data_IF_320228983834
#
_entry.id   IF_320228983834
#
_cell.length_a   1.000
_cell.length_b   1.000
_cell.length_c   1.000
_cell.angle_alpha   90.00
_cell.angle_beta   90.00
_cell.angle_gamma   90.00
#
_symmetry.space_group_name_H-M   'P 1'
#
loop_
_entity.id
_entity.type
_entity.pdbx_description
1 polymer ?
#
# COMPACT_ATOMS: atom_id res chain seq x y z
N UNK A 1 4.19 -17.72 -2.36
CA UNK A 1 4.58 -18.72 -1.86
C UNK A 1 3.17 -19.88 -1.07
N UNK A 2 2.92 -19.09 -0.43
CA UNK A 2 1.55 -19.68 0.51
C UNK A 2 0.34 -19.60 -0.85
N UNK A 3 -0.02 -19.18 -1.76
CA UNK A 3 -0.92 -19.54 -2.77
C UNK A 3 -1.00 -20.72 -3.24
N UNK A 4 0.51 -20.76 -3.67
CA UNK A 4 1.34 -21.98 -4.17
C UNK A 4 1.05 -23.52 -3.68
N UNK A 5 1.12 -23.43 -2.38
CA UNK A 5 0.56 -24.19 -1.09
C UNK A 5 -0.45 -24.38 -1.26
N UNK A 6 -1.88 -23.29 -1.40
CA UNK A 6 -3.49 -23.76 -1.05
C UNK A 6 -3.71 -24.23 -2.17
N UNK A 7 -3.40 -23.76 -3.56
CA UNK A 7 -3.81 -24.55 -4.70
C UNK A 7 -2.69 -25.99 -4.77
N UNK A 8 -2.16 -26.15 -4.29
CA UNK A 8 -1.45 -27.71 -3.79
C UNK A 8 -2.44 -28.18 -3.83
N UNK A 9 -2.80 -27.98 -2.39
CA UNK A 9 -3.67 -28.72 -1.46
C UNK A 9 -5.10 -28.76 -1.60
N UNK A 10 -5.77 -27.87 -2.83
CA UNK A 10 -6.35 -28.06 -3.70
C UNK A 10 -6.48 -28.90 -4.60
N UNK A 11 -5.66 -29.15 -5.20
CA UNK A 11 -5.39 -30.17 -6.25
C UNK A 11 -5.18 -31.62 -5.89
N UNK A 12 -4.31 -31.66 -4.70
CA UNK A 12 -3.69 -33.17 -4.10
C UNK A 12 -4.82 -33.49 -2.79
N UNK A 13 -5.92 -32.88 -2.44
CA UNK A 13 -7.30 -33.16 -1.36
C UNK A 13 -6.29 -33.21 0.00
N UNK A 14 -5.02 -32.71 0.21
CA UNK A 14 -4.44 -33.04 1.19
C UNK A 14 -3.99 -31.40 1.61
N UNK A 15 -3.50 -31.22 3.08
CA UNK A 15 -3.50 -30.42 3.66
C UNK A 15 -2.12 -30.72 3.87
N UNK A 16 -1.50 -29.87 4.00
CA UNK A 16 0.29 -29.83 4.20
C UNK A 16 0.75 -30.08 5.58
N UNK A 17 1.53 -30.41 6.41
CA UNK A 17 1.69 -30.33 7.48
C UNK A 17 2.18 -28.52 8.16
N UNK A 18 1.56 -28.03 8.89
CA UNK A 18 2.53 -27.01 9.57
C UNK A 18 4.15 -27.18 10.57
N UNK A 19 4.80 -26.96 9.83
CA UNK A 19 6.36 -27.46 10.55
C UNK A 19 6.66 -26.58 11.64
N UNK A 20 6.96 -27.38 12.60
CA UNK A 20 7.39 -26.68 14.09
C UNK A 20 6.12 -26.38 14.83
N UNK A 21 4.78 -26.40 14.19
CA UNK A 21 3.96 -26.41 15.06
C UNK A 21 3.46 -27.43 16.07
N UNK A 22 3.63 -27.53 17.60
CA UNK A 22 3.74 -28.95 17.37
C UNK A 22 2.34 -29.49 19.42
N UNK A 23 1.76 -28.09 18.99
CA UNK A 23 0.53 -28.31 19.93
C UNK A 23 -0.55 -27.03 19.63
N UNK A 24 -1.84 -27.10 19.47
CA UNK A 24 -2.58 -26.22 19.43
C UNK A 24 -3.26 -25.51 20.54
N UNK A 25 -2.76 -23.90 20.57
CA UNK A 25 -3.12 -23.73 21.90
C UNK A 25 -4.89 -23.54 22.14
N UNK A 26 -5.08 -23.82 23.15
CA UNK A 26 -6.48 -23.96 23.81
C UNK A 26 -7.72 -22.73 23.74
N UNK A 27 -6.87 -21.36 23.39
CA UNK A 27 -7.64 -20.48 23.37
C UNK A 27 -7.91 -19.79 21.40
N UNK A 28 -7.14 -20.78 20.81
CA UNK A 28 -7.20 -20.74 19.22
C UNK A 28 -7.80 -21.59 18.95
N UNK A 29 -9.31 -21.47 18.59
CA UNK A 29 -10.23 -22.14 18.00
C UNK A 29 -10.06 -22.70 16.09
N UNK A 30 -8.96 -22.68 15.93
CA UNK A 30 -8.63 -22.75 14.23
C UNK A 30 -7.81 -24.22 13.98
N UNK A 31 -8.77 -25.24 13.10
CA UNK A 31 -8.02 -26.03 13.34
C UNK A 31 -7.00 -26.70 12.35
N UNK A 32 -5.93 -26.31 12.96
CA UNK A 32 -4.23 -26.54 12.56
C UNK A 32 -4.12 -27.77 12.32
N UNK A 33 -3.03 -28.25 11.24
CA UNK A 33 -2.30 -29.31 10.57
C UNK A 33 -1.26 -29.78 11.39
N UNK A 34 -0.94 -30.19 12.69
CA UNK A 34 0.38 -30.14 12.97
C UNK A 34 1.39 -31.10 12.80
N UNK A 35 2.56 -31.22 12.46
CA UNK A 35 3.41 -31.91 11.92
C UNK A 35 3.32 -33.43 11.05
N UNK A 36 1.97 -33.92 10.34
CA UNK A 36 1.71 -34.32 9.49
C UNK A 36 0.20 -34.24 8.87
N UNK A 37 0.50 -34.59 7.28
CA UNK A 37 -0.25 -34.09 6.11
C UNK A 37 -1.83 -34.77 6.75
N UNK A 38 -2.23 -34.18 6.54
CA UNK A 38 -3.74 -34.51 7.12
C UNK A 38 -4.88 -34.81 5.38
N UNK A 39 -5.19 -35.77 5.05
CA UNK A 39 -6.23 -35.66 3.95
C UNK A 39 -7.41 -35.17 4.36
N UNK A 40 -8.20 -34.29 3.07
CA UNK A 40 -9.16 -33.70 3.86
C UNK A 40 -9.63 -33.28 2.17
N UNK A 41 -10.78 -33.99 1.58
CA UNK A 41 -11.63 -33.34 0.55
C UNK A 41 -12.02 -31.77 1.03
N UNK A 42 -11.70 -31.15 -0.31
CA UNK A 42 -12.05 -29.76 -0.53
C UNK A 42 -12.58 -29.38 -2.12
N UNK A 43 -12.84 -28.31 -2.07
CA UNK A 43 -13.48 -27.23 -3.26
C UNK A 43 -13.24 -26.24 -3.10
N UNK A 44 -13.16 -25.41 -2.25
CA UNK A 44 -12.62 -24.42 -1.85
C UNK A 44 -11.51 -24.03 -1.29
N UNK A 45 -10.47 -23.08 -1.54
CA UNK A 45 -9.62 -22.33 -0.06
C UNK A 45 -9.70 -21.54 -0.55
N UNK A 46 -9.54 -20.63 1.00
CA UNK A 46 -8.38 -19.30 0.87
C UNK A 46 -7.02 -19.05 1.24
N UNK A 47 -6.69 -18.05 0.60
CA UNK A 47 -4.91 -17.84 0.94
C UNK A 47 -4.93 -16.20 1.75
N UNK A 48 -4.33 -15.88 2.57
CA UNK A 48 -4.62 -14.85 3.48
C UNK A 48 -3.16 -13.90 3.87
N UNK A 49 -2.97 -12.86 3.72
CA UNK A 49 -1.37 -12.36 3.25
C UNK A 49 -2.39 -11.19 4.36
N UNK A 50 -1.18 -10.94 5.37
CA UNK A 50 -1.63 -9.96 6.19
C UNK A 50 0.02 -9.25 6.65
N UNK A 51 0.39 -7.97 5.90
CA UNK A 51 1.94 -7.62 5.55
C UNK A 51 1.68 -6.80 6.78
N UNK A 52 2.81 -6.01 7.15
CA UNK A 52 2.90 -4.79 7.78
C UNK A 52 2.28 -3.51 7.22
N UNK A 53 2.35 -2.26 7.96
CA UNK A 53 1.56 -1.17 7.56
C UNK A 53 -0.03 -1.34 7.25
N UNK A 54 -0.74 -2.43 7.14
CA UNK A 54 -2.06 -2.90 7.07
C UNK A 54 -2.31 -3.34 5.32
N UNK A 55 -0.93 -3.86 4.70
CA UNK A 55 -1.35 -4.37 3.51
C UNK A 55 -1.89 -5.91 3.75
N UNK A 56 -3.27 -5.86 3.12
CA UNK A 56 -4.21 -7.19 3.89
C UNK A 56 -4.53 -8.01 2.58
N UNK A 57 -4.48 -9.04 2.19
CA UNK A 57 -5.50 -10.20 0.42
C UNK A 57 -5.58 -11.23 1.19
N UNK A 58 -6.67 -11.76 0.31
CA UNK A 58 -7.42 -12.48 0.53
C UNK A 58 -7.63 -12.70 -0.45
N UNK A 59 -7.34 -13.84 -0.93
CA UNK A 59 -7.35 -14.85 -2.40
C UNK A 59 -8.18 -16.02 -2.33
N UNK A 60 -9.60 -16.04 -2.96
CA UNK A 60 -10.22 -17.36 -2.70
C UNK A 60 -9.84 -18.56 -4.32
N UNK A 61 -9.69 -19.75 -4.22
CA UNK A 61 -9.02 -20.77 -5.20
C UNK A 61 -10.72 -21.72 -5.05
N UNK A 62 -10.67 -21.97 -5.90
CA UNK A 62 -11.75 -22.99 -6.39
C UNK A 62 -10.99 -23.92 -7.31
N UNK A 63 -11.65 -25.64 -6.98
CA UNK A 63 -11.34 -26.45 -7.68
C UNK A 63 -11.79 -26.35 -9.67
N UNK A 64 -11.31 -26.46 -10.40
CA UNK A 64 -12.17 -26.95 -12.31
C UNK A 64 -13.25 -27.48 -12.01
N UNK A 65 -14.39 -26.77 -12.70
CA UNK A 65 -15.91 -27.18 -12.04
C UNK A 65 -16.62 -27.04 -10.78
N UNK A 66 -16.08 -26.76 -10.30
CA UNK A 66 -16.71 -26.12 -9.04
C UNK A 66 -17.29 -24.69 -9.51
N UNK A 67 -18.52 -24.42 -8.79
CA UNK A 67 -19.39 -23.71 -9.59
C UNK A 67 -19.23 -22.57 -8.76
N UNK A 68 -18.77 -21.20 -8.86
CA UNK A 68 -17.73 -19.78 -8.78
C UNK A 68 -18.77 -18.52 -9.68
N UNK A 69 -18.80 -17.45 -8.48
CA UNK A 69 -19.74 -16.29 -9.04
C UNK A 69 -18.56 -15.51 -10.04
N UNK A 70 -19.13 -15.42 -11.75
CA UNK A 70 -18.22 -14.63 -12.40
C UNK A 70 -17.56 -13.33 -11.66
N UNK A 71 -16.40 -13.21 -12.06
CA UNK A 71 -15.79 -11.39 -11.56
C UNK A 71 -16.48 -10.78 -11.83
N UNK A 72 -17.40 -9.75 -11.38
CA UNK A 72 -17.52 -8.47 -11.74
C UNK A 72 -16.86 -7.67 -12.96
N UNK A 73 -17.42 -7.27 -13.91
CA UNK A 73 -16.61 -6.95 -15.33
C UNK A 73 -15.67 -5.98 -15.24
N UNK A 74 -14.87 -5.40 -15.42
CA UNK A 74 -14.50 -4.13 -15.23
C UNK A 74 -15.26 -2.83 -16.02
N UNK A 75 -15.82 -1.79 -15.30
CA UNK A 75 -16.35 -0.76 -15.63
C UNK A 75 -15.91 0.13 -16.86
N UNK A 76 -16.65 0.32 -17.56
CA UNK A 76 -16.78 1.26 -18.33
C UNK A 76 -16.60 2.83 -17.67
N UNK A 77 -15.87 3.15 -17.14
CA UNK A 77 -16.20 4.70 -16.37
C UNK A 77 -14.90 5.36 -16.41
N UNK A 78 -14.99 6.78 -16.65
CA UNK A 78 -14.11 7.24 -17.10
C UNK A 78 -13.49 7.81 -15.45
N UNK A 79 -12.17 7.56 -15.64
CA UNK A 79 -10.71 7.69 -14.70
C UNK A 79 -10.35 9.39 -14.96
N UNK A 80 -10.62 10.18 -13.62
CA UNK A 80 -10.41 11.58 -13.68
C UNK A 80 -9.47 12.17 -12.32
N UNK A 81 -8.77 13.22 -13.04
CA UNK A 81 -8.14 13.52 -11.49
C UNK A 81 -8.37 14.61 -11.20
N UNK A 82 -8.47 14.41 -9.29
CA UNK A 82 -9.64 15.81 -8.67
C UNK A 82 -8.53 16.13 -7.91
N UNK A 83 -7.73 15.71 -7.51
CA UNK A 83 -6.50 16.20 -6.32
C UNK A 83 -5.03 16.17 -7.03
N UNK A 84 -4.37 17.47 -7.01
CA UNK A 84 -2.33 17.38 -7.24
C UNK A 84 -2.13 17.96 -5.90
N UNK A 85 -1.37 16.84 -5.23
CA UNK A 85 -0.72 17.67 -4.07
C UNK A 85 0.79 17.93 -4.61
N UNK A 86 2.15 18.46 -3.79
CA UNK A 86 3.44 18.29 -4.36
C UNK A 86 3.94 18.54 -2.82
N UNK A 87 5.74 17.91 -3.16
CA UNK A 87 6.27 18.49 -2.07
C UNK A 87 7.86 18.32 -2.54
N UNK A 88 8.39 19.68 -2.85
CA UNK A 88 8.92 19.17 -3.65
C UNK A 88 10.29 20.46 -3.45
N UNK A 89 11.53 20.91 -3.88
CA UNK A 89 12.07 22.14 -4.06
C UNK A 89 11.49 23.28 -4.51
N UNK A 90 10.71 22.87 -5.23
CA UNK A 90 10.26 24.05 -6.22
C UNK A 90 9.21 24.67 -5.58
N UNK A 91 8.80 23.75 -4.61
CA UNK A 91 7.41 24.28 -4.12
C UNK A 91 6.58 23.17 -2.88
N UNK A 92 5.66 23.52 -2.22
CA UNK A 92 5.15 22.60 -1.33
C UNK A 92 3.55 22.25 -1.46
N UNK A 93 3.34 23.25 -2.69
CA UNK A 93 1.69 23.35 -3.18
C UNK A 93 2.18 23.21 -4.89
N UNK A 94 0.58 23.22 -5.81
CA UNK A 94 0.66 23.06 -6.94
C UNK A 94 0.85 24.61 -7.59
N UNK A 95 -0.26 25.08 -6.91
CA UNK A 95 0.47 26.92 -7.27
C UNK A 95 2.04 27.34 -7.36
N UNK A 96 2.24 27.32 -6.05
CA UNK A 96 3.83 28.04 -5.77
C UNK A 96 4.75 26.98 -6.43
N UNK A 97 4.49 25.66 -7.13
CA UNK A 97 5.46 25.51 -7.72
C UNK A 97 5.38 25.82 -9.11
N UNK A 98 3.97 25.52 -9.44
CA UNK A 98 3.98 26.42 -11.11
C UNK A 98 4.21 27.86 -11.74
N UNK A 99 4.12 28.43 -10.51
CA UNK A 99 4.60 29.94 -10.39
C UNK A 99 6.04 30.18 -10.39
N UNK A 100 7.21 29.11 -9.68
CA UNK A 100 8.37 29.20 -9.91
C UNK A 100 8.92 28.40 -11.10
N UNK A 101 8.34 27.45 -11.67
CA UNK A 101 8.55 26.80 -13.29
C UNK A 101 8.00 27.95 -14.12
N UNK A 102 6.92 28.61 -14.23
CA UNK A 102 6.72 29.80 -15.33
C UNK A 102 7.87 30.88 -15.01
N UNK A 103 8.52 31.00 -13.82
CA UNK A 103 9.60 31.92 -13.99
C UNK A 103 10.67 31.82 -14.11
N UNK A 104 11.03 30.56 -14.73
CA UNK A 104 12.11 29.56 -15.31
C UNK A 104 12.91 29.28 -14.01
N UNK A 105 12.63 29.10 -12.39
CA UNK A 105 13.37 28.99 -11.34
C UNK A 105 13.84 27.39 -11.47
N UNK A 106 15.05 27.32 -11.28
CA UNK A 106 15.69 25.91 -11.34
C UNK A 106 16.22 25.55 -9.58
N UNK A 107 15.84 24.56 -8.92
CA UNK A 107 15.90 25.38 -7.69
C UNK A 107 17.03 23.73 -7.44
N UNK A 108 17.90 23.26 -8.44
CA UNK A 108 19.07 22.43 -8.00
C UNK A 108 20.38 23.31 -8.30
N UNK A 109 21.31 22.95 -6.85
CA UNK A 109 22.58 23.55 -6.93
C UNK A 109 23.72 22.41 -6.45
N UNK A 110 24.72 23.06 -6.41
CA UNK A 110 26.07 22.67 -5.76
C UNK A 110 25.34 21.62 -3.87
N UNK A 111 25.19 20.48 -3.50
CA UNK A 111 25.38 20.26 -2.80
C UNK A 111 25.62 18.76 -2.13
N UNK A 112 26.64 19.14 -1.16
CA UNK A 112 27.58 18.37 -0.87
C UNK A 112 28.66 17.55 -1.94
N UNK A 113 28.93 18.06 -2.89
CA UNK A 113 30.00 17.32 -3.87
C UNK A 113 29.50 17.05 -5.25
N UNK A 114 28.06 17.55 -4.94
CA UNK A 114 27.12 16.92 -5.93
C UNK A 114 26.33 18.01 -6.63
N UNK A 115 25.16 17.89 -7.41
CA UNK A 115 24.84 18.60 -8.26
C UNK A 115 23.09 18.00 -7.39
N UNK A 116 22.60 19.05 -6.72
CA UNK A 116 20.94 18.28 -6.17
C UNK A 116 19.85 19.43 -5.70
N UNK A 117 18.88 19.24 -5.68
CA UNK A 117 17.44 19.79 -5.36
C UNK A 117 17.02 19.62 -3.79
N UNK A 118 17.88 19.98 -2.88
CA UNK A 118 17.23 19.37 -1.71
C UNK A 118 15.80 20.03 -1.35
N UNK A 119 14.81 19.30 -0.86
CA UNK A 119 13.27 19.27 -0.46
C UNK A 119 13.26 19.87 1.32
N UNK A 120 13.23 20.90 1.37
CA UNK A 120 12.88 21.40 2.60
C UNK A 120 11.47 21.66 3.25
N UNK A 121 10.79 20.84 3.99
CA UNK A 121 9.35 20.68 4.48
C UNK A 121 9.12 20.69 6.15
N UNK A 122 8.33 21.31 6.84
CA UNK A 122 8.06 20.79 7.62
C UNK A 122 7.01 20.09 7.98
N UNK A 123 6.97 18.40 8.21
CA UNK A 123 6.00 17.57 8.47
C UNK A 123 5.18 17.95 9.65
N UNK A 124 5.12 19.19 10.65
CA UNK A 124 4.81 18.96 11.30
C UNK A 124 3.23 19.45 11.30
N UNK A 125 3.10 20.24 9.93
CA UNK A 125 1.91 21.28 9.04
C UNK A 125 0.58 19.88 8.78
N UNK A 126 0.98 18.52 9.09
CA UNK A 126 0.47 17.34 8.54
C UNK A 126 0.43 16.32 9.25
N UNK A 127 1.30 15.96 9.74
CA UNK A 127 1.69 14.90 10.57
C UNK A 127 2.04 15.41 12.56
N UNK A 128 1.36 14.70 13.32
CA UNK A 128 1.57 14.77 14.54
C UNK A 128 2.72 14.22 15.25
N UNK A 129 3.03 14.92 16.19
CA UNK A 129 4.88 14.53 16.54
C UNK A 129 4.51 12.77 16.97
N UNK A 130 4.07 12.16 17.21
CA UNK A 130 4.41 10.44 17.82
C UNK A 130 4.38 9.96 16.54
N UNK A 131 3.69 10.38 15.58
CA UNK A 131 3.42 9.39 13.95
C UNK A 131 4.83 10.13 13.60
N UNK A 132 5.21 10.88 13.61
CA UNK A 132 6.30 11.64 12.55
C UNK A 132 7.88 10.88 13.30
N UNK A 133 8.03 10.45 14.77
CA UNK A 133 9.21 9.61 14.92
C UNK A 133 9.21 8.50 14.43
N UNK A 134 8.15 8.05 13.70
CA UNK A 134 8.27 6.53 13.38
C UNK A 134 8.25 6.40 11.72
N UNK A 135 8.37 7.48 11.18
CA UNK A 135 8.82 7.41 9.89
C UNK A 135 10.20 8.14 8.95
N UNK A 136 9.97 7.00 7.60
CA UNK A 136 11.00 7.65 6.92
C UNK A 136 10.70 8.50 6.49
N UNK A 137 11.64 9.22 5.95
CA UNK A 137 11.65 10.63 5.18
C UNK A 137 10.56 10.89 3.88
N UNK A 138 11.21 8.94 3.19
CA UNK A 138 9.69 8.76 2.18
C UNK A 138 8.73 9.04 2.72
N UNK A 139 8.15 8.49 3.91
CA UNK A 139 6.76 8.60 4.47
C UNK A 139 6.13 9.78 4.74
N UNK A 140 7.10 10.62 5.44
CA UNK A 140 6.95 12.04 6.02
C UNK A 140 6.46 12.63 4.84
N UNK A 141 7.31 12.34 3.47
CA UNK A 141 6.91 13.25 1.93
C UNK A 141 5.73 12.84 1.72
N UNK A 142 5.56 11.60 1.30
CA UNK A 142 4.08 10.75 1.13
C UNK A 142 3.05 11.01 1.36
N UNK A 143 3.19 11.35 2.77
CA UNK A 143 1.62 11.81 3.22
C UNK A 143 1.50 13.27 3.25
N UNK A 144 1.97 14.22 3.64
CA UNK A 144 1.82 15.66 3.34
C UNK A 144 1.35 15.61 1.40
N UNK A 145 2.25 15.24 0.91
CA UNK A 145 1.66 14.97 -0.71
C UNK A 145 0.31 14.78 -0.89
N UNK A 146 -0.16 13.35 -0.47
CA UNK A 146 -1.41 12.65 -0.29
C UNK A 146 -2.53 13.67 0.67
N UNK A 147 -1.91 14.35 1.48
CA UNK A 147 -2.98 15.01 2.17
C UNK A 147 -3.21 16.27 1.45
N UNK A 148 -2.44 17.04 0.47
CA UNK A 148 -2.49 17.82 -0.25
C UNK A 148 -3.04 17.91 -1.77
N UNK A 149 -3.00 16.44 -2.00
CA UNK A 149 -4.10 16.03 -3.38
C UNK A 149 -5.77 15.84 -2.55
N UNK A 150 -5.69 15.88 -1.29
CA UNK A 150 -7.11 15.20 -0.71
C UNK A 150 -7.47 16.95 -0.27
N UNK A 151 -6.92 17.76 -0.01
CA UNK A 151 -7.21 19.49 0.30
C UNK A 151 -7.47 20.11 -1.07
N UNK A 152 -6.89 19.63 -1.92
CA UNK A 152 -7.08 20.64 -3.08
C UNK A 152 -8.11 18.93 -4.02
N UNK A 153 -8.43 18.15 -3.58
CA UNK A 153 -9.95 17.70 -4.65
C UNK A 153 -11.02 18.14 -3.84
N UNK A 154 -10.95 18.53 -2.71
CA UNK A 154 -11.90 19.01 -1.69
C UNK A 154 -12.51 17.50 -1.01
N UNK A 155 -11.48 16.36 -0.80
CA UNK A 155 -12.15 15.02 -0.27
C UNK A 155 -11.27 15.01 0.80
N UNK A 156 -12.16 13.99 2.14
CA UNK A 156 -11.53 13.33 3.45
C UNK A 156 -11.66 12.01 2.80
N UNK A 157 -10.24 11.44 3.31
CA UNK A 157 -9.63 9.84 3.10
C UNK A 157 -10.76 9.15 3.75
N UNK A 158 -11.28 7.70 3.20
CA UNK A 158 -12.72 6.65 3.38
C UNK A 158 -11.87 5.14 3.22
N UNK A 159 -12.82 4.53 3.42
CA UNK A 159 -12.80 3.32 3.10
C UNK A 159 -12.55 2.71 1.47
N UNK A 160 -12.78 3.58 0.63
CA UNK A 160 -13.23 2.97 -0.46
C UNK A 160 -12.02 3.98 -1.18
N UNK A 161 -10.66 4.94 -0.49
CA UNK A 161 -10.08 5.58 -0.87
C UNK A 161 -8.78 4.29 -0.61
N UNK A 162 -8.17 4.15 -1.80
CA UNK A 162 -6.70 3.36 -1.77
C UNK A 162 -5.71 3.98 -2.37
N UNK A 163 -4.81 3.38 -1.89
CA UNK A 163 -2.97 3.98 -2.16
C UNK A 163 -2.25 3.47 -2.78
N UNK A 164 -1.58 3.74 -3.91
CA UNK A 164 -0.50 3.71 -4.73
C UNK A 164 0.75 4.49 -5.21
N UNK A 165 1.80 3.95 -4.12
CA UNK A 165 2.64 4.61 -4.44
C UNK A 165 3.94 4.12 -5.21
N UNK A 166 4.39 5.03 -5.75
CA UNK A 166 5.26 4.68 -6.35
C UNK A 166 6.96 5.55 -6.12
N UNK A 167 7.62 4.46 -5.80
CA UNK A 167 9.07 4.40 -5.52
C UNK A 167 10.32 4.03 -5.89
N UNK A 168 11.30 4.91 -6.34
CA UNK A 168 12.42 4.08 -7.35
C UNK A 168 14.08 3.44 -6.45
N UNK A 169 13.80 4.38 -5.07
CA UNK A 169 15.35 3.44 -4.08
C UNK A 169 14.44 2.98 -2.89
N UNK A 170 13.09 3.15 -2.36
CA UNK A 170 12.76 3.24 -1.34
C UNK A 170 12.95 3.93 -0.30
N UNK A 171 13.15 3.52 1.19
CA UNK A 171 13.58 4.40 1.86
C UNK A 171 15.05 4.74 3.02
N UNK A 172 15.39 4.92 1.83
CA UNK A 172 17.10 4.71 2.08
C UNK A 172 17.59 5.52 3.41
N UNK A 173 17.52 6.79 3.87
CA UNK A 173 17.53 6.47 5.24
C UNK A 173 17.42 5.77 5.90
N UNK A 174 16.19 5.06 6.55
CA UNK A 174 15.86 4.07 7.06
C UNK A 174 16.59 3.03 6.74
N UNK A 175 17.07 2.23 6.01
CA UNK A 175 17.77 1.48 5.43
C UNK A 175 19.41 1.71 5.53
N UNK A 176 19.92 2.68 5.46
CA UNK A 176 21.11 2.72 5.95
C UNK A 176 21.63 2.93 7.43
N UNK A 177 20.12 3.32 8.07
CA UNK A 177 20.46 3.11 9.28
C UNK A 177 20.14 2.13 9.96
N UNK A 178 19.87 1.08 9.32
CA UNK A 178 19.49 -0.23 9.76
C UNK A 178 20.37 -1.34 9.23
N UNK A 179 21.10 -1.24 8.47
CA UNK A 179 22.17 -1.84 7.61
C UNK A 179 23.59 -1.85 8.38
N UNK A 180 24.06 -0.54 8.13
CA UNK A 180 25.52 0.21 8.42
C UNK A 180 26.11 -0.74 9.92
N UNK A 181 25.02 -0.59 10.97
CA UNK A 181 25.34 -0.82 12.01
C UNK A 181 25.64 -2.47 12.05
N UNK A 182 24.53 -3.18 11.36
CA UNK A 182 24.89 -4.90 11.03
C UNK A 182 25.80 -5.58 10.00
N UNK A 183 26.27 -4.27 9.20
CA UNK A 183 27.72 -4.64 8.61
C UNK A 183 28.75 -4.60 9.45
N UNK A 184 28.93 -3.63 10.03
CA UNK A 184 30.05 -3.23 11.24
C UNK A 184 30.27 -3.94 12.31
N UNK A 185 29.15 -4.98 12.98
CA UNK A 185 29.20 -5.61 13.98
C UNK A 185 28.06 -6.65 14.36
N UNK A 186 27.75 -7.18 13.00
CA UNK A 186 26.73 -8.15 12.90
C UNK A 186 25.57 -7.80 13.06
N UNK A 187 24.38 -9.22 13.12
CA UNK A 187 23.03 -9.60 12.89
C UNK A 187 22.25 -8.66 14.46
N UNK A 188 23.28 -8.37 15.68
CA UNK A 188 22.77 -8.23 16.87
C UNK A 188 22.72 -6.72 17.00
N UNK A 189 23.46 -5.98 15.94
CA UNK A 189 23.16 -4.46 16.23
C UNK A 189 22.43 -4.02 15.00
N UNK A 190 21.38 -5.16 15.00
CA UNK A 190 19.90 -4.69 14.11
C UNK A 190 19.31 -4.10 14.75
N UNK A 191 18.40 -2.61 14.61
CA UNK A 191 17.32 -2.28 15.43
C UNK A 191 15.87 -2.35 15.07
N UNK A 192 14.96 -3.10 15.82
CA UNK A 192 13.75 -3.48 15.41
C UNK A 192 12.93 -2.34 15.48
N UNK A 193 12.95 -1.07 16.03
CA UNK A 193 12.23 -0.01 15.92
C UNK A 193 12.25 0.28 14.37
N UNK A 194 13.65 0.47 13.97
CA UNK A 194 13.86 0.51 12.39
C UNK A 194 13.20 -0.03 11.36
N UNK A 195 13.73 -1.27 11.66
CA UNK A 195 12.81 -2.15 10.79
C UNK A 195 11.77 -2.07 9.83
N UNK A 196 10.60 -1.73 10.62
CA UNK A 196 9.49 -1.46 10.40
C UNK A 196 9.41 -0.39 8.87
N UNK A 197 10.43 0.66 8.97
CA UNK A 197 10.46 1.40 8.07
C UNK A 197 11.38 1.51 6.84
N UNK A 198 11.97 0.54 6.87
CA UNK A 198 13.08 -0.50 5.74
C UNK A 198 12.54 -1.10 4.51
N UNK A 199 10.99 -1.28 4.68
CA UNK A 199 10.46 -2.33 3.76
C UNK A 199 9.70 -1.02 3.33
N UNK A 200 9.51 -1.82 1.46
CA UNK A 200 8.95 -0.71 0.65
C UNK A 200 8.09 -0.09 0.81
N UNK A 201 7.03 -0.71 1.22
CA UNK A 201 5.69 -0.46 1.67
C UNK A 201 5.11 -0.08 2.55
N UNK A 202 5.96 0.57 3.40
CA UNK A 202 5.80 1.41 5.16
C UNK A 202 5.13 2.48 4.73
N UNK A 203 5.64 3.57 3.72
CA UNK A 203 5.41 4.69 3.13
C UNK A 203 3.77 4.74 2.47
N UNK A 204 3.32 3.70 1.82
CA UNK A 204 2.02 3.58 1.24
C UNK A 204 0.72 3.49 2.77
N UNK A 205 1.61 2.09 3.48
CA UNK A 205 0.44 1.66 4.92
C UNK A 205 0.88 3.48 5.71
N UNK A 206 1.55 3.89 5.99
CA UNK A 206 2.14 5.43 6.65
C UNK A 206 0.83 6.36 5.94
N UNK A 207 0.98 6.52 4.81
CA UNK A 207 -0.44 7.49 4.11
C UNK A 207 -1.83 7.04 4.25
N UNK A 208 -2.03 5.85 4.01
CA UNK A 208 -3.37 5.25 4.55
C UNK A 208 -3.49 5.12 6.43
N UNK A 209 -2.64 5.13 7.03
CA UNK A 209 -3.23 5.15 8.47
C UNK A 209 -3.01 6.42 9.05
N UNK A 210 -2.23 7.56 8.66
CA UNK A 210 -2.38 9.01 8.85
C UNK A 210 -3.78 10.02 8.56
N UNK A 211 -3.93 9.60 7.05
CA UNK A 211 -5.40 9.90 6.40
C UNK A 211 -6.09 9.13 6.27
N UNK A 212 -6.59 7.85 7.11
CA UNK A 212 -7.95 7.15 7.39
C UNK A 212 -8.24 6.26 5.94
N UNK A 213 -7.13 6.05 4.89
CA UNK A 213 -7.87 5.41 3.95
C UNK A 213 -7.83 3.81 4.06
N UNK A 214 -8.93 3.00 3.41
CA UNK A 214 -8.88 1.95 3.68
C UNK A 214 -9.11 1.01 2.82
N UNK A 215 -8.89 1.68 1.60
CA UNK A 215 -8.99 0.91 0.24
C UNK A 215 -7.81 -0.25 -0.16
N UNK A 216 -7.76 -0.35 -1.29
CA UNK A 216 -6.48 -0.95 -1.57
C UNK A 216 -5.20 -0.48 -1.54
N UNK A 217 -4.02 -0.31 -0.96
CA UNK A 217 -2.71 -0.18 -0.51
C UNK A 217 -1.80 -1.13 -1.45
N UNK A 218 -0.28 -0.06 -2.12
CA UNK A 218 0.12 -0.67 -2.61
C UNK A 218 1.69 -0.23 -3.01
N UNK A 219 2.74 -0.42 -3.03
CA UNK A 219 4.11 0.64 -3.69
C UNK A 219 4.73 -0.53 -4.97
N UNK A 220 4.85 0.35 -6.25
CA UNK A 220 4.99 -0.15 -7.10
C UNK A 220 6.62 0.27 -7.61
N UNK A 221 7.58 -0.35 -7.84
CA UNK A 221 9.25 -0.05 -7.64
C UNK A 221 9.37 -0.45 -9.70
N UNK A 222 9.90 1.16 -9.97
CA UNK A 222 10.04 0.66 -11.43
C UNK A 222 11.34 1.84 -11.62
N UNK A 223 12.54 2.14 -10.87
CA UNK A 223 13.44 2.87 -10.93
C UNK A 223 12.80 4.39 -11.15
N UNK A 224 13.06 5.32 -12.07
CA UNK A 224 12.88 6.57 -12.63
C UNK A 224 11.11 6.60 -12.96
N UNK A 225 10.85 4.98 -13.28
CA UNK A 225 9.33 5.00 -14.21
C UNK A 225 8.23 4.76 -12.95
N UNK A 226 8.62 4.68 -11.91
CA UNK A 226 7.73 4.10 -10.82
C UNK A 226 6.50 4.93 -10.42
N UNK A 227 6.73 6.15 -9.94
CA UNK A 227 5.50 7.41 -10.48
C UNK A 227 4.43 7.23 -11.27
N UNK A 228 5.41 6.78 -12.50
CA UNK A 228 4.21 6.46 -13.46
C UNK A 228 3.68 5.44 -13.52
N UNK A 229 4.28 4.63 -13.41
CA UNK A 229 3.78 2.89 -13.51
C UNK A 229 2.79 2.96 -11.99
N UNK A 230 2.90 3.29 -10.84
CA UNK A 230 1.79 3.43 -9.91
C UNK A 230 0.95 4.45 -10.21
N UNK A 231 0.49 5.26 -10.91
CA UNK A 231 -0.56 6.10 -11.65
C UNK A 231 -1.46 4.70 -12.53
N UNK A 232 -0.44 4.10 -13.52
CA UNK A 232 -1.23 2.94 -14.11
C UNK A 232 -1.67 1.83 -13.15
N UNK A 233 -1.12 1.60 -12.43
CA UNK A 233 -1.81 0.51 -11.27
C UNK A 233 -3.17 1.24 -10.82
N UNK A 234 -2.89 2.50 -10.33
CA UNK A 234 -3.89 3.08 -9.69
C UNK A 234 -5.43 3.05 -10.58
N UNK A 235 -4.99 3.46 -11.80
CA UNK A 235 -5.95 3.47 -13.00
C UNK A 235 -6.79 2.12 -13.41
N UNK A 236 -6.03 1.07 -13.15
CA UNK A 236 -6.81 -0.45 -13.72
C UNK A 236 -6.96 -0.53 -11.95
N UNK A 237 -6.49 0.01 -11.35
CA UNK A 237 -7.79 -0.70 -9.79
C UNK A 237 -9.14 0.23 -9.60
N UNK A 238 -9.12 1.32 -10.19
CA UNK A 238 -10.42 2.04 -10.18
C UNK A 238 -11.17 1.47 -11.20
N UNK A 239 -10.91 1.01 -12.41
CA UNK A 239 -11.84 0.16 -13.35
C UNK A 239 -12.30 -0.97 -12.96
N UNK A 240 -11.48 -1.79 -11.93
CA UNK A 240 -11.69 -3.23 -11.06
C UNK A 240 -12.93 -2.68 -10.20
N UNK A 241 -12.27 -1.83 -9.34
CA UNK A 241 -12.92 -1.95 -7.99
C UNK A 241 -13.90 -0.86 -7.78
N UNK A 242 -14.56 -0.41 -8.88
CA UNK A 242 -16.13 0.55 -8.94
C UNK A 242 -17.33 -0.24 -7.96
N UNK A 243 -17.94 0.52 -7.29
CA UNK A 243 -18.75 0.09 -5.89
C UNK A 243 -19.74 -0.59 -6.91
N UNK A 244 -19.67 -1.87 -7.50
CA UNK A 244 -21.06 -2.58 -8.40
C UNK A 244 -22.00 -1.76 -8.51
N UNK A 245 -23.19 -2.37 -9.05
CA UNK A 245 -24.38 -1.78 -9.37
C UNK A 245 -24.81 -2.70 -8.09
N UNK A 246 -25.59 -2.33 -7.19
CA UNK A 246 -26.78 -3.05 -6.20
C UNK A 246 -27.86 -3.11 -7.16
N UNK A 247 -28.67 -4.45 -7.94
CA UNK A 247 -29.49 -4.77 -8.18
C UNK A 247 -30.36 -4.02 -7.09
N UNK A 248 -31.52 -2.57 -7.19
CA UNK A 248 -32.26 -2.31 -6.15
C UNK A 248 -33.11 -3.67 -5.53
N UNK A 249 -32.84 -3.45 -4.31
CA UNK A 249 -33.98 -3.98 -3.28
C UNK A 249 -34.57 -2.64 -3.23
N UNK A 250 -36.35 -3.19 -3.36
CA UNK A 250 -36.96 -2.19 -3.54
C UNK A 250 -37.05 -1.07 -1.97
N UNK A 251 -36.97 -0.17 -1.88
CA UNK A 251 -37.17 0.70 -0.74
C UNK A 251 -36.08 1.78 -0.33
N UNK A 252 -34.87 1.62 0.19
CA UNK A 252 -33.71 2.64 0.66
C UNK A 252 -33.35 3.16 -0.25
N UNK A 253 -33.96 4.57 -0.19
CA UNK A 253 -33.79 5.64 -0.96
C UNK A 253 -32.60 6.37 -0.55
N UNK A 254 -31.39 6.08 -0.18
CA UNK A 254 -29.67 7.01 -0.07
C UNK A 254 -29.38 7.12 -1.68
N UNK A 255 -28.83 8.43 -2.12
CA UNK A 255 -28.53 9.03 -2.72
C UNK A 255 -27.03 8.03 -3.26
N UNK A 256 -27.03 7.80 -4.73
CA UNK A 256 -25.86 6.95 -5.67
C UNK A 256 -24.60 8.15 -5.44
N UNK A 257 -23.60 7.12 -5.26
CA UNK A 257 -22.19 7.60 -5.90
C UNK A 257 -21.75 8.94 -5.23
N UNK A 258 -20.55 8.29 -4.34
CA UNK A 258 -19.10 8.13 -4.27
C UNK A 258 -18.42 7.27 -5.15
N UNK A 259 -17.30 7.87 -5.95
CA UNK A 259 -16.82 6.80 -6.85
C UNK A 259 -15.82 6.03 -5.45
N UNK A 260 -15.04 4.90 -6.04
CA UNK A 260 -13.38 4.29 -5.72
C UNK A 260 -12.85 5.73 -6.06
N UNK A 261 -11.97 5.84 -4.92
CA UNK A 261 -10.62 6.79 -5.00
C UNK A 261 -9.03 5.71 -4.69
N UNK A 262 -8.33 6.72 -5.18
CA UNK A 262 -6.70 6.27 -4.78
C UNK A 262 -5.88 7.74 -4.91
N UNK A 263 -4.95 7.83 -3.73
CA UNK A 263 -4.04 8.50 -3.53
C UNK A 263 -2.69 8.02 -4.11
#
# INVERSE_FOLDING_TARGET
MEAVVTVLALRDQTLPPTAGFTGVDPKCGLDSVPLRARRQPMDVALSNNFAFAGANATVAFARPGTSVPAPPEARDESVVVTGIGVVTAGGQDPDALWEKYRAGVSPGGPYRGLRAAPVEFDPGRWIPPRERRRMDRLGLLAVAACHEALVHAGLDAHDRVGVVLGTGLGPMRSTEEFYLPVLASGSAAASPAVFPNTVFNAAAGQVAMVLGAKGPTSTVTAGHAAGASALSVAYDLLRACGPRRRGALPGDGRPLGHGARFL
#
